data_IF_186441117165
#
_entry.id   IF_186441117165
#
_cell.length_a   1.000
_cell.length_b   1.000
_cell.length_c   1.000
_cell.angle_alpha   90.00
_cell.angle_beta   90.00
_cell.angle_gamma   90.00
#
_symmetry.space_group_name_H-M   'P 1'
#
loop_
_entity.id
_entity.type
_entity.pdbx_description
1 polymer ?
#
# COMPACT_ATOMS: atom_id res chain seq x y z
N UNK A 1 -6.95 4.23 -23.82
CA UNK A 1 -8.21 3.78 -22.73
C UNK A 1 -8.28 5.29 -21.62
N UNK A 2 -9.61 5.45 -21.98
CA UNK A 2 -10.02 6.81 -21.06
C UNK A 2 -9.45 5.69 -19.51
N UNK A 3 -8.98 7.09 -18.98
CA UNK A 3 -8.70 6.85 -17.60
C UNK A 3 -9.16 8.06 -16.60
N UNK A 4 -9.88 7.76 -15.28
CA UNK A 4 -10.39 8.61 -14.71
C UNK A 4 -8.87 9.18 -13.45
N UNK A 5 -8.65 10.41 -13.46
CA UNK A 5 -7.43 10.96 -13.11
C UNK A 5 -7.27 11.32 -11.56
N UNK A 6 -8.81 11.60 -11.18
CA UNK A 6 -9.35 12.00 -10.06
C UNK A 6 -10.06 10.25 -9.46
N UNK A 7 -10.59 9.66 -10.13
CA UNK A 7 -10.31 8.23 -9.00
C UNK A 7 -8.66 7.81 -8.49
N UNK A 8 -7.97 7.66 -9.67
CA UNK A 8 -6.79 7.70 -9.37
C UNK A 8 -5.90 8.34 -8.03
N UNK A 9 -5.65 9.49 -8.10
CA UNK A 9 -5.38 10.10 -6.51
C UNK A 9 -6.50 9.62 -5.92
N UNK A 10 -7.98 9.78 -6.12
CA UNK A 10 -8.35 9.24 -4.77
C UNK A 10 -8.30 7.70 -4.01
N UNK A 11 -7.94 7.33 -5.21
CA UNK A 11 -7.72 5.59 -5.05
C UNK A 11 -6.26 6.09 -3.90
N UNK A 12 -5.21 6.53 -4.89
CA UNK A 12 -3.92 6.84 -3.87
C UNK A 12 -4.02 6.94 -2.58
N UNK A 13 -4.89 7.88 -2.23
CA UNK A 13 -5.32 8.18 -1.14
C UNK A 13 -5.74 7.22 -0.04
N UNK A 14 -6.61 6.38 -0.34
CA UNK A 14 -7.79 5.79 0.18
C UNK A 14 -7.25 4.26 0.12
N UNK A 15 -6.26 3.66 -0.64
CA UNK A 15 -6.08 2.56 -0.49
C UNK A 15 -5.77 1.88 0.48
N UNK A 16 -5.09 2.56 1.73
CA UNK A 16 -5.11 1.93 3.18
C UNK A 16 -5.75 2.41 4.22
N UNK A 17 -6.80 3.57 3.80
CA UNK A 17 -7.54 4.60 5.05
C UNK A 17 -7.94 3.40 6.18
N UNK A 18 -7.88 1.99 5.71
CA UNK A 18 -8.47 1.04 6.89
C UNK A 18 -7.64 0.74 8.01
N UNK A 19 -6.17 1.44 7.51
CA UNK A 19 -5.27 1.19 8.98
C UNK A 19 -5.30 2.14 9.73
N UNK A 20 -5.95 2.89 9.60
CA UNK A 20 -6.77 3.90 10.79
C UNK A 20 -7.49 3.36 11.91
N UNK A 21 -8.67 2.17 11.85
CA UNK A 21 -9.36 1.44 12.23
C UNK A 21 -8.20 0.13 12.91
N UNK A 22 -7.50 -0.25 11.57
CA UNK A 22 -6.79 -1.63 12.11
C UNK A 22 -6.02 -1.25 13.00
N UNK A 23 -4.90 -0.17 13.41
CA UNK A 23 -4.18 0.10 14.14
C UNK A 23 -4.40 0.85 15.54
N UNK A 24 -4.07 1.01 16.69
CA UNK A 24 -4.24 1.58 17.37
C UNK A 24 -2.55 2.19 17.79
N UNK A 25 -2.24 3.18 18.21
CA UNK A 25 -1.28 3.78 18.29
C UNK A 25 -1.33 4.45 19.77
N UNK A 26 -0.57 3.71 20.81
CA UNK A 26 -0.21 4.47 22.07
C UNK A 26 0.95 4.49 22.24
N UNK A 27 1.44 5.71 23.19
CA UNK A 27 2.40 6.23 23.59
C UNK A 27 3.88 5.99 22.81
N UNK A 28 4.46 4.54 22.64
CA UNK A 28 5.32 4.22 21.90
C UNK A 28 5.74 2.56 21.22
N UNK A 29 4.23 2.32 21.14
CA UNK A 29 3.70 1.16 20.64
C UNK A 29 2.58 1.28 19.75
N UNK A 30 2.51 0.50 18.51
CA UNK A 30 1.22 -0.16 17.76
C UNK A 30 1.52 -1.24 17.84
N UNK A 31 -0.33 -1.44 18.12
CA UNK A 31 -0.71 -2.84 18.02
C UNK A 31 -2.38 -3.10 17.39
N UNK A 32 -2.77 -4.06 16.77
CA UNK A 32 -3.74 -3.82 16.06
C UNK A 32 -4.59 -4.05 17.16
N UNK A 33 -5.97 -3.22 16.96
CA UNK A 33 -6.96 -3.06 17.28
C UNK A 33 -7.92 -4.69 17.16
N UNK A 34 -9.05 -5.10 18.01
CA UNK A 34 -10.18 -6.21 17.56
C UNK A 34 -10.39 -6.55 16.42
N UNK A 35 -10.95 -4.83 15.63
CA UNK A 35 -11.51 -4.99 14.26
C UNK A 35 -10.49 -5.28 13.39
N UNK A 36 -9.33 -4.99 13.65
CA UNK A 36 -8.00 -4.84 13.04
C UNK A 36 -7.33 -6.60 12.36
N UNK A 37 -7.20 -7.20 13.61
CA UNK A 37 -7.01 -8.53 13.57
C UNK A 37 -8.30 -9.75 13.06
N UNK A 38 -9.55 -9.29 13.32
CA UNK A 38 -10.66 -9.98 12.62
C UNK A 38 -11.11 -9.60 11.44
N UNK A 39 -10.74 -8.62 11.09
CA UNK A 39 -11.67 -8.18 9.63
C UNK A 39 -10.34 -7.98 8.51
N UNK A 40 -9.35 -6.84 9.40
CA UNK A 40 -8.07 -6.14 8.64
C UNK A 40 -8.56 -4.68 7.76
N UNK A 41 -7.76 -4.37 7.49
CA UNK A 41 -7.94 -2.55 6.64
C UNK A 41 -8.23 -2.55 5.45
N UNK A 42 -8.69 -3.97 4.46
CA UNK A 42 -9.28 -3.56 3.40
C UNK A 42 -10.57 -3.45 3.41
N UNK A 43 -11.35 -4.39 3.96
CA UNK A 43 -12.61 -4.65 4.59
C UNK A 43 -12.92 -3.11 5.27
N UNK A 44 -12.34 -2.91 6.30
CA UNK A 44 -12.52 -1.33 6.94
C UNK A 44 -12.36 -0.32 6.29
N UNK A 45 -11.61 -0.19 5.50
CA UNK A 45 -11.57 0.85 4.27
C UNK A 45 -12.29 0.86 3.25
N UNK A 46 -12.96 -0.18 2.99
CA UNK A 46 -13.89 -0.34 1.80
C UNK A 46 -15.69 -0.06 2.68
N UNK A 47 -15.55 0.11 4.19
CA UNK A 47 -16.68 -0.02 4.96
C UNK A 47 -16.42 1.65 5.13
N UNK A 48 -15.64 2.44 5.50
CA UNK A 48 -15.06 3.75 6.16
C UNK A 48 -15.19 4.23 4.41
N UNK A 49 -15.47 4.17 3.18
CA UNK A 49 -15.60 4.58 1.87
C UNK A 49 -16.99 4.57 1.72
N UNK A 50 -17.74 3.68 1.55
CA UNK A 50 -19.16 3.43 1.74
C UNK A 50 -19.98 4.60 2.76
N UNK A 51 -19.24 4.35 3.83
CA UNK A 51 -19.92 5.43 4.73
C UNK A 51 -20.32 6.68 4.76
N UNK A 52 -19.20 6.97 3.76
CA UNK A 52 -18.66 8.44 3.44
C UNK A 52 -19.42 8.93 2.06
N UNK A 53 -19.24 7.81 1.16
CA UNK A 53 -20.11 7.79 -0.21
C UNK A 53 -21.56 7.70 -0.07
N UNK A 54 -22.22 7.21 1.13
CA UNK A 54 -23.94 7.32 1.32
C UNK A 54 -24.03 9.03 1.78
N UNK A 55 -23.21 9.84 2.44
CA UNK A 55 -23.30 10.99 2.87
C UNK A 55 -22.62 12.22 1.34
N UNK A 56 -22.80 11.63 0.46
CA UNK A 56 -21.80 12.25 -1.02
C UNK A 56 -22.97 11.91 -1.93
N UNK A 57 -22.42 13.27 -2.86
CA UNK A 57 -23.14 13.24 -4.08
C UNK A 57 -22.58 12.28 -5.44
N UNK A 58 -21.65 11.34 -5.03
CA UNK A 58 -21.10 10.65 -6.00
C UNK A 58 -21.94 9.05 -6.67
N UNK A 59 -21.71 9.54 -7.83
CA UNK A 59 -22.56 7.93 -8.65
C UNK A 59 -22.69 6.65 -7.97
N UNK A 60 -23.06 6.04 -8.23
CA UNK A 60 -23.06 4.49 -7.81
C UNK A 60 -21.81 3.93 -8.65
N UNK A 61 -21.34 4.20 -9.80
CA UNK A 61 -20.50 3.49 -10.23
C UNK A 61 -19.15 3.96 -9.69
N UNK A 62 -18.76 5.25 -9.61
CA UNK A 62 -17.76 6.21 -9.06
C UNK A 62 -17.01 5.23 -7.72
N UNK A 63 -18.56 5.17 -6.62
CA UNK A 63 -18.59 4.46 -5.21
C UNK A 63 -17.77 3.09 -5.97
N UNK A 64 -18.39 2.19 -6.91
CA UNK A 64 -17.81 1.06 -6.98
C UNK A 64 -16.40 0.79 -7.39
N UNK A 65 -16.28 1.58 -8.55
CA UNK A 65 -14.94 1.36 -8.74
C UNK A 65 -14.03 2.35 -7.19
N UNK A 66 -14.09 2.80 -6.63
CA UNK A 66 -13.62 3.43 -5.36
C UNK A 66 -13.05 1.66 -4.49
N UNK A 67 -14.13 1.03 -4.09
CA UNK A 67 -14.51 0.12 -3.03
C UNK A 67 -13.19 -0.99 -3.99
N UNK A 68 -13.76 -1.46 -5.50
CA UNK A 68 -13.22 -2.20 -5.94
C UNK A 68 -11.48 -1.65 -6.34
N UNK A 69 -10.86 -0.81 -6.29
CA UNK A 69 -9.47 0.10 -5.81
C UNK A 69 -8.88 -0.42 -4.75
N UNK A 70 -9.54 -0.22 -3.99
CA UNK A 70 -8.99 -0.56 -1.83
C UNK A 70 -9.12 -2.46 -2.08
N UNK A 71 -9.86 -2.79 -2.14
CA UNK A 71 -9.80 -4.64 -2.23
C UNK A 71 -8.91 -4.81 -2.94
N UNK A 72 -8.50 -4.12 -4.14
CA UNK A 72 -7.41 -4.84 -5.11
C UNK A 72 -5.82 -4.52 -5.13
N UNK A 73 -6.01 -3.23 -4.63
CA UNK A 73 -4.66 -2.75 -5.03
C UNK A 73 -3.82 -3.90 -4.58
N UNK A 74 -3.57 -5.05 -3.33
CA UNK A 74 -2.47 -5.68 -3.24
C UNK A 74 -1.94 -6.54 -3.79
N UNK A 75 -3.38 -7.02 -4.94
CA UNK A 75 -3.55 -7.65 -5.99
C UNK A 75 -3.29 -9.15 -5.89
N UNK A 76 -2.32 -10.08 -5.09
CA UNK A 76 -2.55 -11.38 -4.75
C UNK A 76 -3.20 -11.51 -3.84
N UNK A 77 -3.71 -12.68 -3.71
CA UNK A 77 -4.60 -13.30 -3.11
C UNK A 77 -3.95 -13.54 -1.47
N UNK A 78 -2.07 -14.14 -1.75
CA UNK A 78 -1.67 -14.04 -0.78
C UNK A 78 -0.87 -13.09 0.08
N UNK A 79 -1.28 -12.23 -0.65
CA UNK A 79 -1.22 -10.16 -0.23
C UNK A 79 -2.55 -10.13 0.66
N UNK A 80 -3.39 -10.79 0.38
CA UNK A 80 -4.84 -10.33 0.94
C UNK A 80 -5.80 -9.49 0.25
N UNK A 81 -5.47 -10.02 -0.95
CA UNK A 81 -6.37 -9.13 -1.71
C UNK A 81 -7.55 -10.29 -2.31
N UNK A 82 -8.83 -9.53 -2.30
CA UNK A 82 -9.92 -10.98 -2.64
C UNK A 82 -9.89 -11.20 -4.43
N UNK A 83 -9.93 -9.79 -4.68
CA UNK A 83 -9.64 -9.86 -6.52
C UNK A 83 -8.61 -9.30 -6.91
N UNK A 84 -8.15 -9.55 -8.17
CA UNK A 84 -7.01 -8.47 -8.66
C UNK A 84 -7.49 -6.93 -9.05
N UNK A 85 -6.20 -5.96 -9.47
CA UNK A 85 -6.85 -5.17 -10.18
C UNK A 85 -7.40 -5.41 -11.44
N UNK A 86 -9.09 -4.66 -11.28
CA UNK A 86 -9.39 -5.17 -12.55
C UNK A 86 -10.25 -3.82 -13.17
N UNK A 87 -9.72 -2.54 -13.27
CA UNK A 87 -9.91 -1.34 -13.69
C UNK A 87 -8.38 -0.53 -13.90
N UNK A 88 -8.07 0.60 -14.89
CA UNK A 88 -6.52 0.89 -15.32
C UNK A 88 -6.21 1.77 -13.89
N UNK A 89 -7.54 2.30 -13.03
CA UNK A 89 -7.24 3.44 -11.77
C UNK A 89 -6.55 1.84 -10.70
N UNK A 90 -7.18 0.94 -10.47
CA UNK A 90 -6.30 0.12 -9.67
C UNK A 90 -5.62 -0.30 -10.24
N UNK A 91 -4.89 -0.91 -11.04
CA UNK A 91 -3.49 -1.10 -11.95
C UNK A 91 -2.44 -0.01 -11.68
N UNK A 92 -3.14 0.85 -11.82
CA UNK A 92 -1.83 2.25 -11.42
C UNK A 92 -1.60 2.42 -10.19
N UNK A 93 -2.94 2.51 -9.38
CA UNK A 93 -2.39 2.56 -7.35
C UNK A 93 -2.01 1.28 -7.12
N UNK A 94 -1.83 -0.36 -7.55
CA UNK A 94 -1.18 -1.30 -7.05
C UNK A 94 0.07 -1.22 -7.51
N UNK A 95 0.20 -0.68 -8.91
CA UNK A 95 1.72 -0.59 -9.54
C UNK A 95 2.86 0.79 -8.52
N UNK A 96 1.82 1.77 -8.16
CA UNK A 96 2.17 2.73 -7.66
C UNK A 96 2.98 2.48 -5.86
N UNK A 97 1.77 1.69 -5.23
CA UNK A 97 2.03 1.44 -3.98
C UNK A 97 3.72 -0.09 -3.75
N UNK A 98 3.30 -0.69 -4.65
CA UNK A 98 4.46 -1.52 -5.00
C UNK A 98 5.97 -1.45 -5.02
N UNK A 99 5.96 -0.36 -6.34
CA UNK A 99 7.07 0.51 -6.32
C UNK A 99 7.80 1.55 -5.29
N UNK A 100 6.67 1.87 -4.50
CA UNK A 100 7.25 2.90 -3.61
C UNK A 100 7.16 1.73 -2.23
N UNK A 101 6.89 0.71 -1.73
CA UNK A 101 7.42 -0.79 -0.72
C UNK A 101 8.49 -0.69 -1.18
N UNK A 102 9.23 -1.30 -2.62
CA UNK A 102 10.16 -1.27 -3.00
C UNK A 102 11.18 -0.82 -3.06
N UNK A 103 10.92 0.32 -3.69
CA UNK A 103 11.82 1.93 -3.06
C UNK A 103 12.03 2.32 -1.51
N UNK A 104 11.42 2.10 -0.83
CA UNK A 104 11.96 1.82 0.49
C UNK A 104 12.33 1.06 1.34
N UNK A 105 12.28 -0.13 0.95
CA UNK A 105 13.15 -1.30 0.93
C UNK A 105 14.38 -1.14 0.77
N UNK A 106 14.77 -0.87 -0.62
CA UNK A 106 15.90 -0.26 -1.63
C UNK A 106 16.82 0.89 -0.37
N UNK A 107 16.19 1.41 -0.39
CA UNK A 107 16.87 3.27 0.35
C UNK A 107 17.44 2.28 2.06
N UNK A 108 15.90 1.94 2.37
CA UNK A 108 16.78 1.18 3.72
C UNK A 108 17.47 0.26 3.69
N UNK A 109 17.74 -0.42 2.56
CA UNK A 109 18.98 -1.52 2.51
C UNK A 109 20.33 -0.54 2.86
N UNK A 110 20.34 0.43 1.75
CA UNK A 110 21.60 1.21 1.11
C UNK A 110 21.67 1.90 3.04
N UNK A 111 20.86 2.40 3.23
CA UNK A 111 21.27 3.36 5.07
C UNK A 111 21.60 2.24 6.58
N UNK A 112 21.29 1.04 5.96
CA UNK A 112 21.26 0.61 7.25
C UNK A 112 22.36 -0.62 6.81
N UNK A 113 22.68 -1.24 5.90
CA UNK A 113 23.39 -2.44 5.77
C UNK A 113 24.73 -2.21 5.97
N UNK A 114 25.80 -2.73 6.94
CA UNK A 114 27.10 -2.48 7.12
C UNK A 114 28.04 -2.86 6.46
N UNK A 115 27.51 -4.17 5.64
CA UNK A 115 28.66 -5.09 5.13
C UNK A 115 29.81 -4.03 4.35
N UNK A 116 31.17 -4.66 4.47
CA UNK A 116 32.15 -3.90 3.82
C UNK A 116 31.55 -4.16 2.28
N UNK A 117 32.16 -2.89 1.49
CA UNK A 117 32.57 -2.78 -0.21
C UNK A 117 31.48 -2.44 -0.71
N UNK A 118 31.32 -2.25 -2.12
CA UNK A 118 30.64 -1.51 -3.07
C UNK A 118 28.98 -1.98 -3.60
N UNK A 119 29.10 -3.57 -2.38
CA UNK A 119 27.78 -4.11 -2.18
C UNK A 119 27.28 -4.14 -0.75
N UNK A 120 25.60 -4.33 -0.79
CA UNK A 120 25.46 -4.90 0.55
C UNK A 120 25.18 -5.96 0.61
N UNK A 121 25.09 -6.67 1.43
CA UNK A 121 24.50 -8.33 1.98
C UNK A 121 23.17 -8.72 1.06
N UNK A 122 23.49 -9.84 0.72
CA UNK A 122 21.92 -10.27 0.42
C UNK A 122 20.83 -10.72 1.13
N UNK A 123 21.34 -10.83 2.43
CA UNK A 123 20.49 -11.02 3.82
C UNK A 123 19.62 -9.56 3.85
N UNK A 124 18.93 -9.57 3.01
CA UNK A 124 17.96 -8.30 3.26
C UNK A 124 16.68 -8.63 2.68
N UNK A 125 15.60 -7.59 2.76
CA UNK A 125 13.98 -7.91 2.44
C UNK A 125 14.02 -8.42 0.81
N UNK A 126 14.69 -7.93 0.09
CA UNK A 126 15.12 -7.85 -1.19
C UNK A 126 15.64 -9.08 -1.83
N UNK A 127 16.17 -9.72 -1.14
CA UNK A 127 16.99 -10.96 -1.13
C UNK A 127 17.88 -10.86 -2.48
N UNK A 128 18.49 -9.23 -2.64
CA UNK A 128 18.98 -8.87 -3.40
C UNK A 128 20.84 -8.27 -2.93
N UNK A 129 22.09 -8.47 -3.33
CA UNK A 129 23.22 -7.53 -3.68
C UNK A 129 22.60 -5.45 -3.86
N UNK A 130 22.66 -5.27 -3.25
CA UNK A 130 22.35 -3.45 -3.93
C UNK A 130 23.86 -3.04 -3.99
N UNK A 131 23.81 -2.49 -5.31
CA UNK A 131 25.60 -1.47 -5.23
C UNK A 131 24.94 -0.58 -4.72
N UNK A 132 25.85 0.32 -3.95
CA UNK A 132 26.13 1.56 -3.19
C UNK A 132 26.12 2.70 -4.05
N UNK A 133 26.85 2.60 -5.18
CA UNK A 133 27.57 3.67 -5.95
C UNK A 133 28.63 4.01 -5.62
N UNK A 134 29.19 4.93 -6.69
CA UNK A 134 30.47 5.78 -6.05
C UNK A 134 29.89 6.78 -5.13
N UNK A 135 30.37 6.26 -3.90
CA UNK A 135 30.54 7.52 -2.66
C UNK A 135 30.28 6.83 -1.08
N UNK A 136 29.97 5.31 -0.98
CA UNK A 136 30.46 5.13 0.26
C UNK A 136 31.07 4.38 0.99
N UNK A 137 32.20 4.64 0.66
CA UNK A 137 33.49 3.88 0.81
C UNK A 137 34.37 5.30 1.96
N UNK A 138 33.77 5.00 2.98
CA UNK A 138 34.16 6.19 4.00
C UNK A 138 32.99 5.76 5.61
#
# INVERSE_FOLDING_TARGET
PPLDKDLVVAGGVLHDVGKLRELAVEATETHYTAEGELIGHLLLGRDMVRDAAARSDLDGETVLRLEHLILSHQRLPEWGSPKPPMTPEALLVHYADDVDAKYNMMATILTSDTTPGQVTSRKNALHQKVFRGKNRDK
#
